data_IF_508193818076
#
_entry.id   IF_508193818076
#
_cell.length_a   1.000
_cell.length_b   1.000
_cell.length_c   1.000
_cell.angle_alpha   90.00
_cell.angle_beta   90.00
_cell.angle_gamma   90.00
#
_symmetry.space_group_name_H-M   'P 1'
#
loop_
_entity.id
_entity.type
_entity.pdbx_description
1 polymer ?
#
# COMPACT_ATOMS: atom_id res chain seq x y z
N UNK A 1 -14.70 -36.87 7.70
CA UNK A 1 -13.26 -36.56 7.27
C UNK A 1 -13.72 -34.77 6.88
N UNK A 2 -12.76 -34.20 7.11
CA UNK A 2 -12.86 -32.75 6.58
C UNK A 2 -12.92 -31.93 5.27
N UNK A 3 -13.16 -32.91 4.32
CA UNK A 3 -13.12 -32.46 2.95
C UNK A 3 -14.74 -32.79 2.50
N UNK A 4 -15.48 -33.31 3.38
CA UNK A 4 -17.04 -33.32 2.99
C UNK A 4 -17.17 -32.56 3.52
N UNK A 5 -16.91 -31.61 4.56
CA UNK A 5 -17.28 -29.92 5.15
C UNK A 5 -17.42 -28.71 4.66
N UNK A 6 -16.64 -28.54 3.62
CA UNK A 6 -16.54 -27.65 2.74
C UNK A 6 -17.71 -26.97 2.10
N UNK A 7 -17.84 -25.70 2.59
CA UNK A 7 -19.22 -25.06 2.39
C UNK A 7 -19.11 -23.88 1.44
N UNK A 8 -20.21 -23.07 0.51
CA UNK A 8 -19.53 -21.94 -0.18
C UNK A 8 -18.92 -21.76 -1.20
N UNK A 9 -17.86 -20.78 -1.18
CA UNK A 9 -16.96 -20.56 -2.03
C UNK A 9 -15.58 -21.86 -1.90
N UNK A 10 -15.42 -22.15 -1.14
CA UNK A 10 -14.42 -23.54 -0.75
C UNK A 10 -15.08 -24.48 -1.90
N UNK A 11 -16.23 -24.80 -1.46
CA UNK A 11 -16.68 -26.30 -1.93
C UNK A 11 -16.61 -25.90 -3.79
N UNK A 12 -17.35 -24.92 -4.18
CA UNK A 12 -17.14 -24.33 -5.48
C UNK A 12 -16.47 -25.22 -6.14
N UNK A 13 -14.99 -24.26 -5.78
CA UNK A 13 -13.75 -24.56 -6.43
C UNK A 13 -12.68 -25.60 -6.46
N UNK A 14 -13.62 -26.48 -4.56
CA UNK A 14 -12.95 -28.01 -4.85
C UNK A 14 -13.60 -28.53 -6.09
N UNK A 15 -14.90 -28.72 -6.17
CA UNK A 15 -15.74 -29.32 -7.22
C UNK A 15 -15.37 -28.96 -8.97
N UNK A 16 -15.06 -27.18 -8.68
CA UNK A 16 -14.47 -26.95 -10.24
C UNK A 16 -12.93 -27.99 -10.31
N UNK A 17 -12.24 -27.81 -9.52
CA UNK A 17 -10.70 -28.39 -9.23
C UNK A 17 -10.79 -29.67 -10.38
N UNK A 18 -11.61 -30.48 -9.11
CA UNK A 18 -11.78 -32.03 -9.75
C UNK A 18 -12.19 -32.29 -11.32
N UNK A 19 -12.72 -31.18 -11.48
CA UNK A 19 -13.53 -31.39 -13.06
C UNK A 19 -12.43 -31.36 -14.10
N UNK A 20 -12.26 -29.98 -13.94
CA UNK A 20 -10.65 -29.56 -14.54
C UNK A 20 -9.58 -30.32 -14.43
N UNK A 21 -9.17 -30.70 -13.37
CA UNK A 21 -8.15 -32.38 -13.46
C UNK A 21 -8.32 -33.53 -13.62
N UNK A 22 -9.82 -33.80 -13.71
CA UNK A 22 -9.69 -35.20 -13.67
C UNK A 22 -10.09 -36.14 -12.69
N UNK A 23 -9.89 -35.18 -11.48
CA UNK A 23 -9.45 -36.14 -10.28
C UNK A 23 -10.84 -37.29 -9.89
N UNK A 24 -10.81 -38.07 -9.90
CA UNK A 24 -11.63 -39.27 -9.42
C UNK A 24 -11.99 -39.29 -7.80
N UNK A 25 -12.69 -39.11 -7.14
CA UNK A 25 -13.19 -39.12 -5.70
C UNK A 25 -12.07 -39.90 -4.70
N UNK A 26 -11.90 -41.06 -5.61
CA UNK A 26 -11.08 -41.93 -4.66
C UNK A 26 -9.42 -42.17 -5.00
N UNK A 27 -9.15 -41.21 -5.96
CA UNK A 27 -7.85 -40.71 -5.72
C UNK A 27 -7.09 -39.44 -4.81
N UNK A 28 -8.23 -38.81 -4.23
CA UNK A 28 -8.22 -37.87 -3.59
C UNK A 28 -7.46 -38.22 -1.97
N UNK A 29 -6.27 -38.14 -1.50
CA UNK A 29 -6.04 -38.38 -0.41
C UNK A 29 -5.87 -36.94 0.34
N UNK A 30 -5.78 -36.72 1.54
CA UNK A 30 -5.99 -35.34 2.53
C UNK A 30 -4.51 -34.86 2.28
N UNK A 31 -3.37 -35.01 1.89
CA UNK A 31 -2.51 -34.67 1.33
C UNK A 31 -2.51 -33.58 0.17
N UNK A 32 -3.12 -34.34 -1.04
CA UNK A 32 -3.23 -33.75 -2.40
C UNK A 32 -4.13 -32.73 -2.26
N UNK A 33 -5.36 -32.82 -1.62
CA UNK A 33 -6.71 -32.12 -1.03
C UNK A 33 -5.57 -30.40 -0.30
N UNK A 34 -4.88 -31.10 0.50
CA UNK A 34 -4.10 -29.83 1.50
C UNK A 34 -3.02 -29.16 0.36
N UNK A 35 -2.21 -30.03 -0.60
CA UNK A 35 -1.65 -29.23 -1.64
C UNK A 35 -2.40 -28.08 -2.12
N UNK A 36 -3.72 -28.65 -2.64
CA UNK A 36 -4.30 -27.84 -3.80
C UNK A 36 -4.71 -26.27 -3.07
N UNK A 37 -5.65 -26.69 -1.97
CA UNK A 37 -6.00 -25.88 -1.02
C UNK A 37 -5.06 -24.67 -0.97
N UNK A 38 -3.81 -25.85 0.02
CA UNK A 38 -2.73 -24.18 0.12
C UNK A 38 -1.95 -23.56 -0.67
N UNK A 39 -1.95 -23.48 -2.13
CA UNK A 39 -1.92 -23.22 -3.35
C UNK A 39 -3.12 -22.50 -3.79
N UNK A 40 -4.50 -22.76 -3.43
CA UNK A 40 -5.35 -21.95 -4.07
C UNK A 40 -5.73 -20.64 -2.87
N UNK A 41 -5.90 -20.63 -1.42
CA UNK A 41 -5.93 -19.99 -0.73
C UNK A 41 -5.23 -19.17 -0.14
N UNK A 42 -4.39 -19.77 0.46
CA UNK A 42 -2.65 -19.16 0.33
C UNK A 42 -2.33 -18.22 -0.52
N UNK A 43 -2.23 -18.07 -1.62
CA UNK A 43 -2.27 -17.17 -2.82
C UNK A 43 -3.21 -16.24 -2.69
N UNK A 44 -4.84 -16.46 -2.52
CA UNK A 44 -5.80 -15.36 -2.27
C UNK A 44 -5.71 -14.56 -1.53
N UNK A 45 -5.07 -15.37 -0.40
CA UNK A 45 -5.24 -14.77 1.12
C UNK A 45 -4.25 -13.53 1.26
N UNK A 46 -2.79 -14.06 0.25
CA UNK A 46 -1.93 -12.79 0.19
C UNK A 46 -2.09 -11.79 -0.87
N UNK A 47 -2.53 -11.67 -1.83
CA UNK A 47 -3.59 -11.10 -2.84
C UNK A 47 -4.19 -9.94 -2.14
N UNK A 48 -5.14 -10.44 -1.24
CA UNK A 48 -6.23 -9.77 -0.42
C UNK A 48 -5.33 -9.00 0.70
N UNK A 49 -4.57 -9.46 1.80
CA UNK A 49 -3.38 -9.19 2.55
C UNK A 49 -2.67 -7.69 1.83
N UNK A 50 -2.32 -8.24 0.69
CA UNK A 50 -1.59 -6.94 -0.15
C UNK A 50 -2.42 -5.75 -0.55
N UNK A 51 -3.59 -6.14 -1.47
CA UNK A 51 -4.57 -4.89 -1.55
C UNK A 51 -4.92 -4.48 -0.80
N UNK A 52 -5.24 -4.52 0.59
CA UNK A 52 -5.44 -4.38 1.98
C UNK A 52 -4.49 -3.46 2.33
N UNK A 53 -3.50 -3.44 2.47
CA UNK A 53 -1.94 -3.10 2.87
C UNK A 53 -1.92 -1.46 1.67
N UNK A 54 -2.54 -2.21 0.17
CA UNK A 54 -2.58 -0.42 -0.35
C UNK A 54 -3.50 0.36 0.15
N UNK A 55 -4.93 -0.17 0.03
CA UNK A 55 -6.31 0.63 0.88
C UNK A 55 -5.22 1.27 2.12
N UNK A 56 -4.82 0.87 3.08
CA UNK A 56 -4.36 0.84 4.40
C UNK A 56 -3.31 2.21 4.26
N UNK A 57 -2.49 2.57 3.04
CA UNK A 57 -1.38 2.90 3.16
C UNK A 57 -1.39 4.25 3.31
N UNK A 58 -0.52 4.79 4.49
CA UNK A 58 -0.49 6.49 4.91
C UNK A 58 1.37 6.60 4.66
N UNK A 59 1.57 8.08 4.60
CA UNK A 59 2.44 8.54 4.58
C UNK A 59 3.48 7.89 5.71
N UNK A 60 2.39 8.46 7.23
CA UNK A 60 3.50 8.34 8.42
C UNK A 60 4.68 8.55 8.78
N UNK A 61 5.68 7.80 9.00
CA UNK A 61 6.96 8.34 9.57
C UNK A 61 7.74 8.24 8.48
N UNK A 62 7.64 7.26 7.32
CA UNK A 62 8.06 7.25 5.94
C UNK A 62 8.53 8.57 5.33
N UNK A 63 9.69 8.29 4.39
CA UNK A 63 9.82 9.20 3.48
C UNK A 63 8.63 9.27 2.36
N UNK A 64 8.61 10.26 1.17
CA UNK A 64 7.69 10.55 0.06
C UNK A 64 8.17 9.74 -1.17
N UNK A 65 9.78 9.05 -1.10
CA UNK A 65 10.23 8.20 -1.62
C UNK A 65 9.67 6.55 -1.15
N UNK A 66 9.76 6.53 -0.14
CA UNK A 66 9.75 5.56 0.83
C UNK A 66 7.77 4.94 0.23
N UNK A 67 7.12 5.82 0.30
CA UNK A 67 5.83 5.75 0.22
C UNK A 67 5.82 5.53 -1.11
N UNK A 68 6.29 6.28 -2.21
CA UNK A 68 6.18 6.17 -3.65
C UNK A 68 6.06 4.44 -4.19
N UNK A 69 7.72 4.61 -3.91
CA UNK A 69 8.06 2.48 -4.16
C UNK A 69 6.96 1.84 -3.39
N UNK A 70 6.52 1.79 -2.21
CA UNK A 70 5.52 1.15 -2.01
C UNK A 70 4.05 0.88 -1.93
N UNK A 71 4.28 2.00 -2.95
CA UNK A 71 2.84 2.22 -3.60
C UNK A 71 2.80 1.81 -4.69
N UNK A 72 3.80 2.34 -5.52
CA UNK A 72 3.89 1.49 -6.90
C UNK A 72 4.43 -0.16 -7.02
N UNK A 73 4.94 -1.41 -5.47
CA UNK A 73 4.59 -2.10 -5.52
C UNK A 73 3.28 -2.89 -5.05
N UNK A 74 2.28 -2.29 -4.61
CA UNK A 74 1.20 -2.59 -3.84
C UNK A 74 0.26 -2.43 -4.63
N UNK A 75 0.54 -1.62 -6.16
CA UNK A 75 -0.47 -1.33 -6.76
C UNK A 75 -0.60 -2.36 -7.91
N UNK A 76 0.39 -3.65 -7.86
CA UNK A 76 0.23 -4.97 -8.66
C UNK A 76 -0.32 -5.75 -8.42
N UNK A 77 -1.01 -5.73 -7.18
CA UNK A 77 -1.93 -6.51 -6.29
C UNK A 77 -3.56 -5.75 -6.42
N UNK A 78 -3.71 -4.36 -6.93
CA UNK A 78 -4.81 -4.00 -7.56
C UNK A 78 -5.09 -3.97 -8.74
N UNK A 79 -5.66 -4.91 -9.33
CA UNK A 79 -5.14 -5.29 -11.29
C UNK A 79 -6.61 -3.92 -12.02
N UNK A 80 -7.79 -4.08 -11.16
CA UNK A 80 -8.68 -3.49 -11.60
C UNK A 80 -8.72 -1.75 -11.47
N UNK A 81 -7.73 -1.73 -10.82
CA UNK A 81 -7.05 0.36 -10.75
C UNK A 81 -6.39 0.94 -11.92
N UNK A 82 -7.25 0.73 -13.27
CA UNK A 82 -6.44 1.00 -14.39
C UNK A 82 -6.30 2.46 -15.03
N UNK A 83 -7.36 3.51 -14.33
CA UNK A 83 -7.55 4.54 -14.90
C UNK A 83 -6.59 5.27 -14.03
N UNK A 84 -5.83 6.28 -14.23
CA UNK A 84 -5.15 7.62 -13.71
C UNK A 84 -5.51 8.05 -12.84
N UNK A 85 -7.04 8.71 -12.58
CA UNK A 85 -7.53 9.43 -12.03
C UNK A 85 -7.79 8.71 -10.82
N UNK A 86 -8.62 7.78 -10.55
CA UNK A 86 -8.43 6.56 -9.50
C UNK A 86 -7.19 6.30 -8.61
N UNK A 87 -6.33 5.83 -9.75
CA UNK A 87 -4.79 5.97 -9.04
C UNK A 87 -4.27 7.53 -8.15
N UNK A 88 -4.89 8.68 -8.78
CA UNK A 88 -4.42 9.94 -8.08
C UNK A 88 -5.03 9.86 -7.30
N UNK A 89 -6.30 9.95 -7.18
CA UNK A 89 -7.33 10.32 -5.86
C UNK A 89 -6.49 9.28 -4.59
N UNK A 90 -6.20 8.10 -4.93
CA UNK A 90 -5.92 7.29 -4.08
C UNK A 90 -4.33 7.43 -3.29
N UNK A 91 -3.27 7.55 -4.04
CA UNK A 91 -1.94 8.42 -4.18
C UNK A 91 -2.41 9.72 -2.93
N UNK A 92 -3.17 10.85 -3.14
CA UNK A 92 -3.78 11.81 -2.22
C UNK A 92 -3.96 11.51 -1.07
N UNK A 93 -5.03 10.67 -0.88
CA UNK A 93 -5.36 9.74 0.06
C UNK A 93 -4.37 9.57 1.26
N UNK A 94 -3.48 8.94 0.97
CA UNK A 94 -2.24 8.67 0.97
C UNK A 94 -1.48 9.87 2.30
N UNK A 95 -1.37 10.82 1.65
CA UNK A 95 -0.74 12.18 2.26
C UNK A 95 -1.35 12.60 3.43
N UNK A 96 -0.68 13.38 4.33
CA UNK A 96 -0.97 14.28 5.34
C UNK A 96 -2.31 15.55 4.74
N UNK A 97 -2.88 16.16 5.20
CA UNK A 97 -3.61 17.35 4.31
C UNK A 97 -2.74 18.79 4.27
N UNK A 98 -1.67 18.86 4.32
CA UNK A 98 -0.57 20.17 4.40
C UNK A 98 -0.21 19.71 2.98
N UNK A 99 0.60 18.30 2.69
CA UNK A 99 0.99 18.22 1.24
C UNK A 99 -0.18 17.69 0.25
N UNK A 100 -1.34 16.64 0.87
CA UNK A 100 -2.64 16.85 0.15
C UNK A 100 -3.29 17.75 -0.58
N UNK A 101 -3.48 18.98 0.08
CA UNK A 101 -4.08 20.42 -0.67
C UNK A 101 -3.15 20.92 -1.60
N UNK A 102 -2.07 21.22 -1.52
CA UNK A 102 -1.61 21.41 -2.20
C UNK A 102 -1.19 21.16 -3.40
N UNK A 103 -1.13 19.80 -3.73
CA UNK A 103 -0.75 18.84 -4.92
C UNK A 103 -2.32 18.70 -6.07
N UNK A 104 -3.56 18.84 -4.59
CA UNK A 104 -4.98 18.79 -5.21
C UNK A 104 -5.20 20.07 -6.16
N UNK A 105 -4.80 21.33 -5.73
CA UNK A 105 -4.78 22.36 -6.16
C UNK A 105 -4.12 22.59 -7.67
N UNK A 106 -2.94 21.81 -7.50
CA UNK A 106 -2.41 21.59 -9.22
C UNK A 106 -2.88 20.91 -10.10
N UNK A 107 -4.16 19.83 -9.61
CA UNK A 107 -4.55 19.21 -10.41
C UNK A 107 -4.18 17.96 -11.13
N UNK A 108 -2.52 17.41 -10.60
CA UNK A 108 -2.64 16.15 -11.67
C UNK A 108 -3.11 15.33 -12.09
N UNK A 109 -2.46 14.95 -13.69
CA UNK A 109 -3.48 13.86 -14.43
C UNK A 109 -3.13 12.74 -14.11
N UNK A 110 -1.92 12.29 -13.92
CA UNK A 110 -0.92 11.16 -13.65
C UNK A 110 -0.87 10.81 -12.89
N UNK A 111 -0.46 9.45 -11.92
CA UNK A 111 0.21 9.20 -10.67
C UNK A 111 1.70 10.05 -10.81
N UNK A 112 2.40 9.57 -11.56
CA UNK A 112 3.82 10.22 -12.02
C UNK A 112 3.90 11.24 -11.73
N UNK A 113 2.83 12.33 -12.52
CA UNK A 113 3.04 13.95 -12.05
C UNK A 113 2.59 14.38 -10.33
N UNK A 114 1.78 13.44 -10.03
CA UNK A 114 1.54 13.65 -8.77
C UNK A 114 2.68 13.15 -7.63
N UNK A 115 3.03 12.39 -8.08
CA UNK A 115 4.48 12.06 -6.98
C UNK A 115 5.30 12.51 -7.32
N UNK A 116 5.87 13.10 -8.42
CA UNK A 116 6.71 14.22 -8.99
C UNK A 116 6.63 15.54 -7.98
N UNK A 117 5.55 16.35 -8.12
CA UNK A 117 5.01 17.17 -7.19
C UNK A 117 5.12 17.01 -5.86
N UNK A 118 4.71 15.75 -5.17
CA UNK A 118 5.27 15.52 -3.84
C UNK A 118 5.75 14.85 -2.83
N UNK A 119 6.79 14.69 -4.15
CA UNK A 119 8.26 14.93 -3.52
C UNK A 119 8.79 15.92 -3.40
N UNK A 120 8.46 17.03 -3.88
CA UNK A 120 8.73 17.92 -4.64
C UNK A 120 8.31 19.18 -2.86
N UNK A 121 6.96 18.76 -2.59
CA UNK A 121 6.49 19.50 -1.33
C UNK A 121 6.93 19.02 -0.21
N UNK A 122 7.43 17.71 -0.04
CA UNK A 122 8.11 17.28 0.95
C UNK A 122 9.53 17.85 1.01
N UNK A 123 10.13 17.84 0.20
CA UNK A 123 11.94 18.21 -0.08
C UNK A 123 11.87 19.72 0.75
N UNK A 124 10.90 20.33 0.45
CA UNK A 124 11.31 21.98 0.75
C UNK A 124 10.44 21.84 2.52
N UNK A 125 9.22 21.32 2.50
CA UNK A 125 8.62 21.22 3.37
C UNK A 125 10.28 21.06 4.69
N UNK A 126 10.89 19.51 4.51
CA UNK A 126 12.12 19.21 5.35
C UNK A 126 13.10 20.59 5.18
N UNK A 127 13.24 20.94 4.42
CA UNK A 127 14.73 21.99 4.63
C UNK A 127 13.91 23.29 5.58
N UNK A 128 12.69 23.30 5.25
CA UNK A 128 12.06 24.52 6.19
C UNK A 128 12.43 24.26 7.22
N UNK A 129 11.75 23.17 8.06
CA UNK A 129 12.13 22.44 9.00
C UNK A 129 13.52 22.14 9.65
N UNK A 130 14.52 21.80 8.75
CA UNK A 130 15.77 22.46 9.23
C UNK A 130 16.48 23.50 9.33
N UNK A 131 16.47 24.22 8.56
CA UNK A 131 16.48 25.99 8.98
C UNK A 131 15.96 26.63 10.33
N UNK A 132 14.64 26.56 10.31
CA UNK A 132 13.72 26.31 11.73
C UNK A 132 14.53 25.95 13.09
N UNK A 133 14.69 24.78 12.71
CA UNK A 133 15.82 23.94 13.75
C UNK A 133 16.89 24.56 14.08
N UNK A 134 17.72 24.53 12.87
CA UNK A 134 19.02 25.38 13.49
C UNK A 134 19.36 26.80 13.97
N UNK A 135 18.07 27.90 13.15
CA UNK A 135 17.83 29.23 14.19
C UNK A 135 17.51 28.75 15.58
N UNK A 136 16.62 27.93 15.66
CA UNK A 136 16.32 27.64 17.50
C UNK A 136 17.52 27.53 18.49
N UNK A 137 18.12 26.18 17.83
CA UNK A 137 19.63 26.01 18.59
C UNK A 137 20.35 27.20 18.47
N UNK A 138 20.89 28.31 17.07
CA UNK A 138 21.58 28.98 17.28
C UNK A 138 21.12 30.08 18.45
N UNK A 139 19.67 30.72 18.46
CA UNK A 139 19.31 31.28 19.40
C UNK A 139 19.34 30.79 20.71
N UNK A 140 19.45 29.68 21.33
CA UNK A 140 19.24 29.14 22.84
C UNK A 140 20.70 28.98 22.82
N UNK A 141 21.59 29.23 22.15
CA UNK A 141 23.25 29.06 22.40
C UNK A 141 24.05 30.62 22.12
N UNK A 142 23.02 31.36 22.43
CA UNK A 142 23.47 33.04 22.41
C UNK A 142 23.95 32.91 23.91
N UNK A 143 25.15 33.72 23.91
CA UNK A 143 25.29 33.80 25.63
C UNK A 143 24.50 35.03 26.35
N UNK A 144 23.88 35.08 27.61
CA UNK A 144 23.25 36.31 27.66
C UNK A 144 24.20 36.75 28.41
N UNK A 145 24.58 37.93 27.29
CA UNK A 145 25.14 39.47 28.04
C UNK A 145 24.08 39.42 29.41
N UNK A 146 24.74 39.59 30.85
CA UNK A 146 24.34 40.17 31.72
C UNK A 146 24.66 41.65 31.59
N UNK A 147 23.79 42.57 31.95
CA UNK A 147 23.82 44.22 31.55
C UNK A 147 24.54 44.18 33.29
N UNK A 148 25.69 44.21 33.33
CA UNK A 148 25.42 45.02 34.59
C UNK A 148 25.25 46.92 35.19
#
# INVERSE_FOLDING_TARGET
MAIYNLSGKADIWWQDLKRFKGIKEKEVNWSTFKRYFKKKFLSEQYYEERAKEFYELKLGSMTMKDLNRKLLILLRYVPYLIDEKPKVHHFLSCLPYHIKDRIEYDNPKTLEEAMRKANFCFEQNRKKEGLANWKAKKNNNQPEFKKK
#
